data_IF_602938617743
#
_entry.id   IF_602938617743
#
_cell.length_a   1.000
_cell.length_b   1.000
_cell.length_c   1.000
_cell.angle_alpha   90.00
_cell.angle_beta   90.00
_cell.angle_gamma   90.00
#
_symmetry.space_group_name_H-M   'P 1'
#
loop_
_entity.id
_entity.type
_entity.pdbx_description
1 polymer ?
#
# COMPACT_ATOMS: atom_id res chain seq x y z
N UNK A 1 -19.53 -5.01 0.81
CA UNK A 1 -18.88 -5.02 2.02
C UNK A 1 -20.33 -5.11 2.81
N UNK A 2 -21.55 -4.95 2.65
CA UNK A 2 -22.37 -4.58 3.03
C UNK A 2 -23.36 -6.05 3.01
N UNK A 3 -22.86 -6.95 2.37
CA UNK A 3 -23.04 -8.00 2.02
C UNK A 3 -23.29 -9.11 3.18
N UNK A 4 -21.92 -8.74 3.98
CA UNK A 4 -21.57 -10.07 5.13
C UNK A 4 -21.61 -9.42 6.56
N UNK A 5 -22.58 -8.00 6.37
CA UNK A 5 -22.60 -7.39 7.49
C UNK A 5 -23.70 -8.37 8.68
N UNK A 6 -24.49 -8.82 8.21
CA UNK A 6 -25.74 -10.11 8.29
C UNK A 6 -24.74 -11.01 9.39
N UNK A 7 -24.13 -11.22 9.02
CA UNK A 7 -22.75 -12.54 9.23
C UNK A 7 -21.65 -11.73 10.55
N UNK A 8 -21.27 -10.71 9.91
CA UNK A 8 -20.08 -10.24 10.85
C UNK A 8 -20.67 -9.26 12.04
N UNK A 9 -22.30 -9.06 12.05
CA UNK A 9 -23.10 -8.47 12.78
C UNK A 9 -23.10 -9.01 14.36
N UNK A 10 -23.38 -10.28 14.71
CA UNK A 10 -22.88 -10.94 15.63
C UNK A 10 -21.26 -10.64 16.93
N UNK A 11 -20.30 -10.73 15.13
CA UNK A 11 -19.15 -10.44 16.09
C UNK A 11 -18.75 -8.84 16.16
N UNK A 12 -19.41 -8.01 15.55
CA UNK A 12 -19.23 -6.75 15.86
C UNK A 12 -19.58 -5.76 16.98
N UNK A 13 -21.21 -6.48 17.44
CA UNK A 13 -22.02 -6.22 18.14
C UNK A 13 -20.68 -6.48 19.52
N UNK A 14 -20.37 -7.87 19.63
CA UNK A 14 -19.89 -8.52 21.14
C UNK A 14 -18.07 -7.79 20.74
N UNK A 15 -17.95 -6.98 20.02
CA UNK A 15 -17.06 -6.10 19.85
C UNK A 15 -17.50 -4.60 20.57
N UNK A 16 -18.71 -4.29 20.74
CA UNK A 16 -18.86 -3.10 21.50
C UNK A 16 -18.52 -2.84 22.79
N UNK A 17 -17.54 -1.71 22.72
CA UNK A 17 -16.77 -1.50 23.52
C UNK A 17 -15.89 -0.04 23.36
N UNK A 18 -15.21 0.08 24.27
CA UNK A 18 -14.17 0.99 23.99
C UNK A 18 -12.94 1.02 23.09
N UNK A 19 -12.80 -0.33 23.42
CA UNK A 19 -11.43 -0.43 22.46
C UNK A 19 -11.84 -0.61 20.76
N UNK A 20 -12.90 -0.86 20.66
CA UNK A 20 -13.94 -0.70 18.67
C UNK A 20 -14.22 0.70 19.12
N UNK A 21 -14.76 1.73 19.27
CA UNK A 21 -14.94 2.52 19.26
C UNK A 21 -13.45 3.72 19.21
N UNK A 22 -12.59 3.17 19.68
CA UNK A 22 -10.78 3.79 20.03
C UNK A 22 -10.47 3.31 18.24
N UNK A 23 -10.60 1.88 18.00
CA UNK A 23 -10.35 2.06 16.53
C UNK A 23 -10.94 2.49 15.50
N UNK A 24 -12.55 2.24 15.43
CA UNK A 24 -13.08 3.17 14.66
C UNK A 24 -12.50 4.49 14.64
N UNK A 25 -12.20 5.23 15.64
CA UNK A 25 -12.24 6.31 15.48
C UNK A 25 -10.84 6.72 14.98
N UNK A 26 -9.74 5.85 15.47
CA UNK A 26 -8.21 5.97 14.89
C UNK A 26 -8.11 5.88 13.49
N UNK A 27 -9.39 5.12 12.82
CA UNK A 27 -9.11 4.37 11.37
C UNK A 27 -9.94 5.33 10.80
N UNK A 28 -10.41 6.44 11.22
CA UNK A 28 -11.77 7.00 10.53
C UNK A 28 -10.67 8.68 11.06
N UNK A 29 -9.80 8.92 11.89
CA UNK A 29 -8.83 9.99 12.14
C UNK A 29 -8.35 9.52 10.95
N UNK A 30 -7.13 8.71 10.75
CA UNK A 30 -6.10 8.82 9.95
C UNK A 30 -6.99 8.32 8.44
N UNK A 31 -7.68 8.01 7.85
CA UNK A 31 -8.62 8.35 6.71
C UNK A 31 -8.96 9.65 6.44
N UNK A 32 -8.84 11.04 7.65
CA UNK A 32 -9.27 11.93 7.42
C UNK A 32 -7.87 12.64 7.31
N UNK A 33 -7.08 12.74 8.44
CA UNK A 33 -5.46 12.95 8.01
C UNK A 33 -4.55 12.68 7.31
N UNK A 34 -4.59 11.46 6.19
CA UNK A 34 -3.91 11.04 5.63
C UNK A 34 -3.87 11.89 4.00
N UNK A 35 -5.30 12.04 3.73
CA UNK A 35 -5.09 12.80 2.51
C UNK A 35 -5.14 14.34 2.53
N UNK A 36 -4.83 15.28 3.53
CA UNK A 36 -4.23 16.45 4.46
C UNK A 36 -2.55 16.61 4.45
N UNK A 37 -2.65 15.23 4.98
CA UNK A 37 -1.20 15.30 5.31
C UNK A 37 -0.21 15.65 3.95
N UNK A 38 -1.01 14.42 3.09
CA UNK A 38 -0.68 14.05 1.59
C UNK A 38 -0.38 15.42 0.64
N UNK A 39 -1.56 16.16 1.12
CA UNK A 39 -1.66 17.54 0.33
C UNK A 39 -0.68 18.51 0.94
N UNK A 40 -0.61 18.59 2.22
CA UNK A 40 0.48 19.86 2.88
C UNK A 40 1.66 19.60 2.36
N UNK A 41 2.21 17.94 2.44
CA UNK A 41 3.27 17.08 2.02
C UNK A 41 3.52 17.62 0.54
N UNK A 42 2.66 17.72 -0.66
CA UNK A 42 2.76 17.82 -2.09
C UNK A 42 3.26 18.94 -1.77
N UNK A 43 2.69 20.09 -1.65
CA UNK A 43 2.58 21.77 -0.98
C UNK A 43 4.18 22.45 -0.81
N UNK A 44 4.35 21.37 0.36
CA UNK A 44 5.74 21.25 0.92
C UNK A 44 6.79 21.05 0.09
N UNK A 45 6.67 20.37 -0.86
CA UNK A 45 7.32 19.24 -1.95
C UNK A 45 8.11 20.37 -2.73
N UNK A 46 6.70 21.08 -3.24
CA UNK A 46 6.75 21.73 -4.60
C UNK A 46 7.18 23.17 -3.92
N UNK A 47 7.07 23.43 -3.18
CA UNK A 47 7.71 24.85 -2.39
C UNK A 47 9.25 24.78 -1.85
N UNK A 48 9.56 23.73 -1.02
CA UNK A 48 10.24 23.64 -0.66
C UNK A 48 11.75 22.68 -1.51
N UNK A 49 10.97 21.91 -2.35
CA UNK A 49 11.78 21.01 -3.52
C UNK A 49 12.63 21.49 -4.50
N UNK A 50 11.98 22.62 -4.97
CA UNK A 50 12.89 23.86 -5.87
C UNK A 50 13.95 24.54 -4.92
N UNK A 51 14.15 24.73 -3.89
CA UNK A 51 15.14 25.41 -3.32
C UNK A 51 16.44 24.21 -2.28
N UNK A 52 15.76 23.14 -2.10
CA UNK A 52 16.47 21.99 -1.54
C UNK A 52 17.45 21.32 -2.66
N UNK A 53 17.02 21.46 -4.01
CA UNK A 53 17.96 21.18 -5.18
C UNK A 53 19.29 21.86 -4.72
N UNK A 54 19.60 23.18 -4.57
CA UNK A 54 20.40 23.99 -4.63
C UNK A 54 20.98 24.60 -3.48
N UNK A 55 20.55 23.97 -2.53
CA UNK A 55 20.92 24.02 -0.95
C UNK A 55 21.85 23.15 -0.49
N UNK A 56 23.11 23.33 0.02
CA UNK A 56 23.89 22.20 0.72
C UNK A 56 23.04 21.57 1.86
N UNK A 57 23.04 20.67 2.63
CA UNK A 57 22.56 20.28 3.37
C UNK A 57 23.50 20.67 4.91
N UNK A 58 22.92 21.18 6.02
CA UNK A 58 23.64 21.66 6.51
C UNK A 58 23.74 21.22 8.11
N UNK A 59 23.23 19.68 8.37
CA UNK A 59 23.34 18.61 9.22
C UNK A 59 22.84 17.18 8.42
N UNK A 60 24.00 16.19 8.90
CA UNK A 60 23.33 15.02 8.56
C UNK A 60 22.27 14.38 9.57
N UNK A 61 21.13 13.51 9.38
CA UNK A 61 20.32 13.03 9.48
C UNK A 61 19.94 11.89 9.40
N UNK A 62 20.42 10.73 9.77
CA UNK A 62 20.68 9.54 8.74
C UNK A 62 19.43 8.79 9.43
N UNK A 63 19.24 8.86 10.54
CA UNK A 63 17.85 8.83 11.32
C UNK A 63 16.37 9.07 10.50
N UNK A 64 16.55 10.01 10.27
CA UNK A 64 15.64 10.62 9.39
C UNK A 64 15.31 10.20 7.89
N UNK A 65 16.43 10.53 7.33
CA UNK A 65 16.63 10.08 5.80
C UNK A 65 16.49 8.79 6.09
N UNK A 66 16.21 7.51 6.87
CA UNK A 66 16.03 6.52 7.08
C UNK A 66 14.46 6.36 6.87
N UNK A 67 14.01 6.60 8.05
CA UNK A 67 12.51 6.76 7.94
C UNK A 67 11.78 7.63 6.56
N UNK A 68 12.72 8.87 6.19
CA UNK A 68 11.43 8.81 4.65
C UNK A 68 11.72 8.05 3.71
N UNK A 69 13.37 7.39 3.46
CA UNK A 69 13.17 6.29 2.70
C UNK A 69 12.58 5.16 2.78
N UNK A 70 12.58 5.06 3.68
CA UNK A 70 11.68 3.20 4.70
C UNK A 70 10.01 4.08 4.19
N UNK A 71 9.31 4.73 4.39
CA UNK A 71 8.00 5.31 4.18
C UNK A 71 7.81 5.76 2.81
N UNK A 72 8.81 5.81 1.72
CA UNK A 72 8.35 5.75 0.61
C UNK A 72 8.65 4.92 -0.18
N UNK A 73 9.71 3.86 0.18
CA UNK A 73 9.04 2.21 -0.40
C UNK A 73 8.05 1.93 0.36
N UNK A 74 7.22 1.81 1.04
CA UNK A 74 6.50 1.58 1.63
C UNK A 74 5.27 1.91 0.86
N UNK A 75 5.41 3.13 0.53
CA UNK A 75 4.18 3.58 -0.46
C UNK A 75 4.19 3.35 -1.68
N UNK A 76 5.24 3.04 -2.13
CA UNK A 76 5.63 2.88 -3.66
C UNK A 76 5.29 1.05 -4.07
N UNK A 77 5.52 0.18 -2.95
CA UNK A 77 5.13 -1.14 -2.54
C UNK A 77 3.63 -1.21 -2.44
N UNK A 78 3.05 -0.57 -1.83
CA UNK A 78 1.95 -0.56 -1.20
C UNK A 78 0.71 -1.60 -2.43
N UNK A 79 0.81 -0.71 -3.37
CA UNK A 79 0.00 -1.24 -3.94
C UNK A 79 0.33 -3.04 -4.85
N UNK A 80 1.06 -3.38 -4.91
CA UNK A 80 1.86 -4.80 -5.16
C UNK A 80 1.63 -5.77 -3.64
N UNK A 81 1.68 -4.97 -2.55
CA UNK A 81 1.32 -5.66 -1.24
C UNK A 81 0.06 -5.66 -1.02
N UNK A 82 -0.59 -5.15 -1.50
CA UNK A 82 -2.77 -4.90 -1.49
C UNK A 82 -2.86 -6.05 -2.15
N UNK A 83 -2.40 -6.03 -3.50
CA UNK A 83 -2.92 -7.35 -4.88
C UNK A 83 -2.17 -8.92 -4.27
N UNK A 84 -1.03 -8.66 -3.35
CA UNK A 84 -0.60 -10.15 -3.15
C UNK A 84 -1.75 -10.46 -1.62
N UNK A 85 -1.70 -9.95 -0.64
CA UNK A 85 -3.04 -9.59 0.13
C UNK A 85 -4.27 -10.22 -0.22
N UNK A 86 -4.68 -9.68 -1.65
CA UNK A 86 -6.05 -10.01 -2.06
C UNK A 86 -5.70 -11.57 -2.87
N UNK A 87 -4.67 -11.79 -3.44
CA UNK A 87 -4.57 -13.02 -3.57
C UNK A 87 -4.04 -14.18 -2.55
N UNK A 88 -3.94 -13.98 -1.59
CA UNK A 88 -3.71 -14.82 -0.13
C UNK A 88 -5.14 -14.75 0.24
N UNK A 89 -5.78 -13.61 0.80
CA UNK A 89 -7.05 -13.90 0.92
C UNK A 89 -8.73 -15.06 0.23
N UNK A 90 -7.96 -14.68 -1.02
CA UNK A 90 -8.78 -16.07 -2.09
C UNK A 90 -8.57 -17.23 -2.23
N UNK A 91 -7.19 -17.30 -1.67
CA UNK A 91 -6.74 -18.62 -1.29
C UNK A 91 -6.82 -19.10 -0.19
N UNK A 92 -7.18 -18.92 1.21
CA UNK A 92 -7.18 -18.90 2.58
C UNK A 92 -9.24 -18.85 2.73
N UNK A 93 -9.57 -17.99 1.95
CA UNK A 93 -11.30 -18.49 2.52
C UNK A 93 -11.76 -18.87 0.80
N UNK A 94 -10.99 -19.39 -0.14
CA UNK A 94 -11.39 -20.52 -1.51
C UNK A 94 -12.87 -19.20 -2.18
N UNK A 95 -12.78 -18.27 -2.16
CA UNK A 95 -13.34 -17.47 -2.76
C UNK A 95 -12.77 -16.24 -3.44
N UNK A 96 -12.62 -15.34 -4.58
CA UNK A 96 -12.32 -14.38 -4.67
C UNK A 96 -13.60 -13.32 -5.35
N UNK A 97 -13.82 -12.56 -5.04
CA UNK A 97 -14.53 -10.87 -4.52
C UNK A 97 -13.98 -10.22 -5.86
N UNK A 98 -14.94 -9.74 -7.43
CA UNK A 98 -14.48 -8.69 -8.18
C UNK A 98 -16.03 -7.38 -7.77
N UNK A 99 -14.88 -6.07 -7.19
CA UNK A 99 -16.33 -5.35 -6.88
C UNK A 99 -16.83 -4.50 -8.29
N UNK A 100 -16.58 -4.91 -9.37
CA UNK A 100 -17.00 -4.30 -10.66
C UNK A 100 -16.66 -5.17 -11.93
N UNK A 101 -17.64 -5.39 -13.13
CA UNK A 101 -18.47 -6.16 -12.29
C UNK A 101 -18.78 -6.82 -10.63
N UNK A 102 -20.00 -6.59 -9.89
CA UNK A 102 -19.91 -7.24 -8.80
C UNK A 102 -20.08 -9.14 -9.09
N UNK A 103 -18.92 -9.62 -8.76
CA UNK A 103 -18.94 -10.96 -9.08
C UNK A 103 -17.84 -12.11 -7.95
N UNK A 104 -18.26 -13.18 -7.56
CA UNK A 104 -17.73 -13.89 -6.83
C UNK A 104 -17.63 -15.07 -7.78
N UNK A 105 -16.43 -15.82 -7.51
CA UNK A 105 -15.89 -16.86 -7.93
C UNK A 105 -15.43 -17.85 -6.99
N UNK A 106 -15.63 -18.96 -6.86
CA UNK A 106 -15.67 -20.20 -5.54
C UNK A 106 -14.73 -21.01 -6.78
N UNK A 107 -13.90 -21.17 -5.52
CA UNK A 107 -12.65 -22.49 -6.13
C UNK A 107 -13.53 -23.70 -6.13
N UNK A 108 -14.96 -24.02 -5.63
CA UNK A 108 -15.31 -25.52 -5.16
C UNK A 108 -16.49 -25.48 -6.58
N UNK A 109 -17.00 -24.32 -6.88
CA UNK A 109 -17.91 -24.39 -7.88
C UNK A 109 -17.54 -24.10 -9.19
N UNK A 110 -16.66 -23.12 -9.44
CA UNK A 110 -16.17 -22.35 -10.55
C UNK A 110 -14.23 -22.19 -10.39
N UNK A 111 -14.00 -23.47 -10.47
CA UNK A 111 -12.38 -23.73 -10.37
C UNK A 111 -11.46 -22.71 -11.14
N UNK A 112 -12.11 -22.97 -12.44
CA UNK A 112 -10.99 -22.26 -13.73
C UNK A 112 -10.97 -20.44 -13.45
N UNK A 113 -12.23 -20.00 -13.28
CA UNK A 113 -12.10 -18.45 -13.17
C UNK A 113 -11.82 -17.95 -11.38
N UNK A 114 -12.18 -18.90 -10.34
CA UNK A 114 -11.15 -18.67 -9.68
C UNK A 114 -10.03 -18.37 -9.76
N UNK A 115 -9.06 -19.52 -10.48
CA UNK A 115 -7.63 -19.25 -10.70
C UNK A 115 -7.33 -18.55 -11.67
N UNK A 116 -8.15 -17.86 -12.49
CA UNK A 116 -7.84 -16.68 -13.35
C UNK A 116 -8.06 -15.71 -12.57
N UNK A 117 -8.97 -15.30 -11.38
CA UNK A 117 -8.88 -14.05 -10.25
C UNK A 117 -7.35 -14.20 -9.65
N UNK A 118 -7.38 -15.37 -8.95
CA UNK A 118 -5.42 -15.33 -8.71
C UNK A 118 -4.95 -15.09 -9.37
N UNK A 119 -4.47 -15.19 -10.53
CA UNK A 119 -3.52 -15.18 -11.45
C UNK A 119 -3.71 -13.40 -11.55
N UNK A 120 -4.58 -12.90 -11.78
CA UNK A 120 -5.07 -11.54 -12.31
C UNK A 120 -4.38 -10.81 -11.39
N UNK A 121 -4.63 -11.13 -9.89
CA UNK A 121 -4.09 -9.98 -8.82
C UNK A 121 -2.28 -10.40 -8.53
N UNK A 122 -2.36 -12.07 -8.60
CA UNK A 122 -0.31 -12.11 -8.90
C UNK A 122 0.03 -11.39 -10.18
N UNK A 123 -0.67 -11.25 -11.26
CA UNK A 123 0.02 -10.26 -12.40
C UNK A 123 0.07 -8.75 -12.20
N UNK A 124 -0.94 -7.87 -11.52
CA UNK A 124 -1.22 -7.23 -11.08
C UNK A 124 0.10 -6.63 -9.66
N UNK A 125 -0.02 -7.46 -9.05
CA UNK A 125 1.37 -7.44 -7.60
C UNK A 125 2.56 -7.42 -8.50
N UNK A 126 2.78 -8.57 -9.63
CA UNK A 126 4.08 -8.19 -10.07
C UNK A 126 4.41 -7.11 -11.20
N UNK A 127 3.18 -6.75 -11.66
CA UNK A 127 3.70 -5.31 -12.42
C UNK A 127 4.01 -4.06 -11.49
N UNK A 128 2.84 -4.07 -10.53
CA UNK A 128 2.62 -2.72 -9.30
C UNK A 128 4.14 -3.25 -8.80
N UNK A 129 4.98 -4.12 -8.37
CA UNK A 129 6.16 -4.64 -7.98
C UNK A 129 7.45 -4.14 -8.60
N UNK A 130 7.37 -4.37 -9.61
CA UNK A 130 8.02 -3.88 -10.59
C UNK A 130 8.56 -2.82 -11.49
N UNK A 131 7.44 -1.67 -11.45
CA UNK A 131 7.51 -0.89 -11.39
C UNK A 131 7.78 0.24 -10.18
N UNK A 132 7.42 -0.40 -9.15
CA UNK A 132 8.03 0.50 -7.59
C UNK A 132 9.48 -0.07 -7.90
N UNK A 133 10.13 -1.25 -8.01
CA UNK A 133 11.70 -1.88 -8.00
C UNK A 133 12.30 -0.81 -9.48
N UNK A 134 11.81 -0.95 -10.52
CA UNK A 134 12.49 -0.02 -11.53
C UNK A 134 13.00 1.20 -11.06
N UNK A 135 12.35 2.11 -10.13
CA UNK A 135 12.26 3.27 -9.70
C UNK A 135 13.43 3.48 -8.48
N UNK A 136 13.19 2.89 -7.62
CA UNK A 136 14.38 2.22 -5.94
C UNK A 136 15.63 1.56 -6.60
N UNK A 137 15.49 0.68 -7.49
CA UNK A 137 16.80 0.31 -7.56
C UNK A 137 18.03 1.09 -7.76
N UNK A 138 18.37 1.85 -8.92
CA UNK A 138 19.27 2.56 -9.30
C UNK A 138 19.55 3.80 -7.91
N UNK A 139 18.72 3.86 -6.92
CA UNK A 139 18.74 4.48 -5.44
C UNK A 139 19.63 4.10 -4.81
N UNK A 140 18.82 2.85 -4.30
CA UNK A 140 19.09 2.05 -2.96
C UNK A 140 20.70 1.41 -3.56
N UNK A 141 21.02 1.12 -4.56
CA UNK A 141 22.08 0.22 -5.30
C UNK A 141 22.79 1.21 -6.30
N UNK A 142 23.35 2.40 -5.87
CA UNK A 142 24.04 3.61 -7.12
C UNK A 142 25.13 2.65 -8.14
N UNK A 143 25.51 2.29 -9.06
CA UNK A 143 26.20 1.31 -9.50
C UNK A 143 27.73 2.12 -9.59
N UNK A 144 28.74 1.70 -8.54
CA UNK A 144 30.23 2.50 -8.53
C UNK A 144 30.81 2.79 -9.53
N UNK A 145 30.36 3.12 -10.78
CA UNK A 145 30.93 3.82 -11.81
C UNK A 145 31.04 5.53 -12.25
N UNK A 146 31.06 5.73 -11.09
CA UNK A 146 31.15 7.31 -10.44
C UNK A 146 32.61 7.88 -9.51
N UNK A 147 32.69 6.92 -9.24
CA UNK A 147 34.42 6.74 -8.38
C UNK A 147 35.55 6.75 -8.99
N UNK A 148 35.71 6.35 -10.32
CA UNK A 148 36.70 5.99 -10.72
C UNK A 148 37.66 7.22 -12.06
N UNK A 149 36.62 8.37 -11.75
CA UNK A 149 37.31 9.76 -12.71
C UNK A 149 37.18 10.77 -11.80
N UNK A 150 37.70 10.77 -10.66
CA UNK A 150 38.41 11.82 -9.90
C UNK A 150 39.95 11.30 -9.45
#
# INVERSE_FOLDING_TARGET
MFSQLERLWPELVRLEGLAFLAAATLLGGAMAIGPLAAAIGLLVAVWFGVRSVYSPRSRATPLLDRVIVGAGLLVWFAPALAAIAQAVLALTSGRIHFVRPPRDYFLATDPIAFWQGVGFWLIIAALAGFLAWRYWQPKLFPAETATREA
#
